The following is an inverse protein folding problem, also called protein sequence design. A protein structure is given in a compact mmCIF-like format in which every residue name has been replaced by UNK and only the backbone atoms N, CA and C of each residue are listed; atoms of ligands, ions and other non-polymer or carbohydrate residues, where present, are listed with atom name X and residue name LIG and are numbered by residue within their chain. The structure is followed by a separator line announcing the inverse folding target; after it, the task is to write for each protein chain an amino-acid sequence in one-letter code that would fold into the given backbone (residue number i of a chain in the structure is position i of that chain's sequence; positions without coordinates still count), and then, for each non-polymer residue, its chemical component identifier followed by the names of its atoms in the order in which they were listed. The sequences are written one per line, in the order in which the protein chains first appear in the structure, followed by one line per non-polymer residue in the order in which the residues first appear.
data_IF_028283769514
#
_entry.id   IF_028283769514
#
_cell.length_a   1.000
_cell.length_b   1.000
_cell.length_c   1.000
_cell.angle_alpha   90.00
_cell.angle_beta   90.00
_cell.angle_gamma   90.00
#
_symmetry.space_group_name_H-M   'P 1'
#
loop_
_entity.id
_entity.type
_entity.pdbx_description
1 polymer ?
#
# COMPACT_ATOMS: atom_id res chain seq x y z
N UNK A 1 11.84 -1.14 7.21
CA UNK A 1 10.52 -2.03 6.77
C UNK A 1 9.80 -1.28 5.72
N UNK A 2 8.89 -2.02 4.65
CA UNK A 2 8.14 -1.43 3.40
C UNK A 2 7.24 -0.65 3.88
N UNK A 3 6.92 -0.07 3.37
CA UNK A 3 5.39 0.75 3.96
C UNK A 3 4.57 0.89 2.75
N UNK A 4 3.51 1.30 2.64
CA UNK A 4 2.84 1.39 1.37
C UNK A 4 2.45 3.31 1.90
N UNK A 5 2.19 3.90 0.56
CA UNK A 5 1.64 5.50 0.73
C UNK A 5 -0.17 5.34 1.10
N UNK A 6 -0.49 3.98 0.48
CA UNK A 6 -2.03 4.06 1.34
C UNK A 6 -1.97 4.13 3.06
N UNK A 7 -0.89 3.47 3.47
CA UNK A 7 -0.86 2.53 4.71
C UNK A 7 -0.40 4.52 5.31
N UNK A 8 0.38 5.10 5.20
CA UNK A 8 1.19 6.23 5.99
C UNK A 8 -0.16 7.09 5.73
N UNK A 9 -1.10 7.40 4.60
CA UNK A 9 -1.88 8.11 4.48
C UNK A 9 -2.81 7.83 5.83
N UNK A 10 -3.30 8.69 6.29
CA UNK A 10 -4.56 8.40 7.78
C UNK A 10 -3.71 7.72 8.70
N UNK A 11 -2.25 8.10 8.71
CA UNK A 11 -1.61 8.01 10.04
C UNK A 11 -1.73 8.92 11.40
N UNK A 12 -1.41 8.88 12.42
CA UNK A 12 -1.89 9.71 13.21
C UNK A 12 -0.02 10.07 13.53
N UNK A 13 0.05 11.83 13.58
CA UNK A 13 1.98 12.57 13.86
C UNK A 13 1.88 12.63 15.20
N UNK A 14 2.49 12.37 15.98
CA UNK A 14 2.84 12.36 16.99
C UNK A 14 4.54 13.07 17.42
N UNK A 15 4.20 14.27 18.60
CA UNK A 15 5.36 14.61 18.69
C UNK A 15 6.27 13.79 19.92
N UNK A 16 7.07 12.84 19.62
CA UNK A 16 7.68 12.14 21.07
C UNK A 16 8.10 12.80 22.00
N UNK A 17 9.04 13.60 21.82
CA UNK A 17 9.72 14.07 23.32
C UNK A 17 8.15 14.62 23.98
N UNK A 18 7.16 15.48 23.72
CA UNK A 18 6.16 16.22 24.25
C UNK A 18 4.99 14.87 24.54
N UNK A 19 5.23 13.64 23.85
CA UNK A 19 3.78 13.16 24.14
C UNK A 19 2.66 13.69 23.48
N UNK A 20 3.03 14.58 22.37
CA UNK A 20 1.45 15.49 21.57
C UNK A 20 0.87 14.90 20.61
N UNK A 21 0.15 14.66 20.16
CA UNK A 21 -0.50 14.27 19.28
C UNK A 21 -0.74 15.33 18.37
N UNK A 22 -0.28 15.62 16.85
CA UNK A 22 -0.01 16.67 16.13
C UNK A 22 -1.40 17.07 15.29
N UNK A 23 -1.26 15.27 14.62
CA UNK A 23 -2.18 15.31 13.51
C UNK A 23 -3.02 13.97 12.99
N UNK A 24 -3.40 14.07 11.71
CA UNK A 24 -3.13 12.87 10.64
C UNK A 24 -2.18 13.07 9.72
N UNK A 25 -2.04 12.04 8.78
CA UNK A 25 -1.27 12.30 7.32
C UNK A 25 -2.54 12.64 6.68
N UNK A 26 -2.24 13.27 5.64
CA UNK A 26 -3.00 13.77 4.38
C UNK A 26 -2.20 13.35 3.06
N UNK A 27 -0.93 14.09 2.67
CA UNK A 27 -0.03 14.27 1.38
C UNK A 27 1.21 13.97 1.63
N UNK A 28 2.00 13.52 0.79
CA UNK A 28 3.63 12.76 0.86
C UNK A 28 4.07 13.47 -0.49
N UNK A 29 5.08 14.66 -0.49
CA UNK A 29 6.00 15.43 -1.03
C UNK A 29 7.16 14.33 -1.07
N UNK A 30 7.53 14.47 -2.76
CA UNK A 30 8.13 13.18 -3.09
C UNK A 30 9.12 14.42 -4.23
N UNK A 31 10.79 13.67 -4.34
CA UNK A 31 11.41 13.52 -5.24
C UNK A 31 11.95 12.83 -5.78
N UNK A 32 10.95 12.75 -7.35
CA UNK A 32 10.87 12.25 -8.69
C UNK A 32 12.41 11.98 -8.92
N UNK A 33 13.26 12.98 -8.72
CA UNK A 33 14.47 12.44 -9.62
C UNK A 33 15.74 11.99 -8.56
N UNK A 34 15.81 12.32 -7.14
CA UNK A 34 16.39 11.41 -6.07
C UNK A 34 15.59 10.25 -5.37
N UNK A 35 14.21 9.98 -5.96
CA UNK A 35 13.14 8.96 -5.69
C UNK A 35 13.37 8.59 -4.02
N UNK A 36 13.10 9.71 -3.17
CA UNK A 36 13.18 9.70 -2.27
C UNK A 36 11.58 10.84 -1.56
N UNK A 37 10.96 10.22 -0.38
CA UNK A 37 10.04 11.14 0.09
C UNK A 37 10.70 12.03 0.74
N UNK A 38 10.42 13.75 0.44
CA UNK A 38 11.14 14.89 1.15
C UNK A 38 10.00 15.14 2.52
N UNK A 39 8.88 14.71 2.23
CA UNK A 39 8.10 15.68 3.62
C UNK A 39 6.66 14.54 3.25
N UNK A 40 6.21 15.12 4.80
CA UNK A 40 4.51 14.36 5.40
C UNK A 40 3.82 15.80 5.45
N UNK A 41 2.63 15.90 4.68
CA UNK A 41 1.79 17.10 4.95
C UNK A 41 0.72 16.32 6.24
N UNK A 42 0.45 16.92 6.89
CA UNK A 42 -0.47 16.55 8.13
C UNK A 42 -1.05 17.50 8.57
N UNK A 43 -2.72 17.31 8.65
CA UNK A 43 -4.02 18.24 9.19
C UNK A 43 -4.12 18.32 10.49
N UNK A 44 -3.95 19.56 11.22
CA UNK A 44 -3.66 19.72 12.16
C UNK A 44 -4.93 19.24 13.21
N UNK A 45 -5.30 19.39 14.50
CA UNK A 45 -6.76 18.79 15.51
C UNK A 45 -7.04 20.09 15.74
N UNK A 46 -6.34 21.08 16.31
CA UNK A 46 -6.89 22.38 16.66
C UNK A 46 -7.03 23.42 15.60
N UNK A 47 -6.43 23.58 14.65
CA UNK A 47 -6.29 24.55 13.58
C UNK A 47 -6.37 23.48 12.08
N UNK A 48 -7.29 24.45 11.68
CA UNK A 48 -7.71 23.61 9.72
C UNK A 48 -6.33 23.88 9.12
N UNK A 49 -5.32 24.28 9.66
CA UNK A 49 -4.30 24.62 8.54
C UNK A 49 -3.59 23.19 8.11
N UNK A 50 -3.15 23.06 7.12
CA UNK A 50 -2.01 21.38 6.75
C UNK A 50 -0.54 22.27 7.47
N UNK A 51 0.26 21.68 7.73
CA UNK A 51 1.32 21.46 8.68
C UNK A 51 2.34 20.58 7.52
N UNK A 52 3.43 20.83 7.84
CA UNK A 52 4.88 19.71 7.12
C UNK A 52 5.41 19.59 8.11
N UNK A 53 6.19 17.97 8.19
CA UNK A 53 7.13 18.06 8.62
C UNK A 53 8.10 17.31 7.35
N UNK A 54 9.51 17.60 7.71
CA UNK A 54 10.76 16.65 6.62
C UNK A 54 10.94 15.10 7.34
N UNK A 55 10.63 14.54 6.08
CA UNK A 55 11.39 13.19 6.53
C UNK A 55 12.51 13.04 7.28
N UNK A 56 13.18 13.51 7.64
CA UNK A 56 14.52 13.89 8.55
C UNK A 56 14.33 13.98 9.50
N UNK A 57 12.77 14.77 9.69
CA UNK A 57 12.52 14.54 11.44
C UNK A 57 12.12 13.98 12.31
N UNK A 58 10.98 12.64 10.90
CA UNK A 58 10.60 11.42 11.72
C UNK A 58 11.81 10.25 12.30
N UNK A 59 11.59 10.17 13.51
CA UNK A 59 11.73 9.28 14.47
C UNK A 59 12.15 7.72 14.19
N UNK A 60 10.70 7.37 13.79
CA UNK A 60 10.34 6.18 13.30
C UNK A 60 8.72 6.27 12.93
N UNK A 61 8.54 4.94 12.65
CA UNK A 61 6.86 4.88 11.72
C UNK A 61 6.39 3.63 12.89
N UNK A 62 5.97 3.59 13.57
CA UNK A 62 4.82 2.61 13.93
C UNK A 62 3.84 1.44 12.82
N UNK A 63 3.10 1.09 13.78
CA UNK A 63 1.88 0.77 12.91
C UNK A 63 0.35 1.69 12.43
N UNK A 64 0.35 2.24 12.76
CA UNK A 64 -0.73 3.78 12.73
C UNK A 64 -0.55 5.20 13.16
N UNK A 65 1.38 5.25 13.18
CA UNK A 65 1.53 6.39 13.74
C UNK A 65 2.93 6.72 13.38
N UNK A 66 2.88 8.06 12.61
CA UNK A 66 4.27 8.45 12.78
C UNK A 66 4.81 9.62 14.07
N UNK A 67 6.09 9.43 14.27
CA UNK A 67 6.64 9.87 15.30
C UNK A 67 7.79 10.88 14.57
N UNK A 68 7.62 12.19 15.37
CA UNK A 68 8.33 12.97 15.23
C UNK A 68 9.27 13.21 16.10
N UNK A 69 10.35 13.91 15.89
CA UNK A 69 10.99 13.97 17.09
C UNK A 69 10.76 15.23 18.01
N UNK A 70 10.06 16.12 17.69
CA UNK A 70 9.19 17.21 18.51
C UNK A 70 8.48 18.11 17.91
N UNK A 71 7.74 18.52 18.48
CA UNK A 71 6.11 19.27 17.87
C UNK A 71 6.94 20.62 16.65
N UNK A 72 8.34 21.28 17.38
CA UNK A 72 8.66 22.16 16.51
C UNK A 72 9.13 21.55 14.80
N UNK A 73 9.37 20.91 14.93
CA UNK A 73 9.56 19.48 13.22
C UNK A 73 8.41 20.08 12.44
N UNK A 74 7.04 19.79 12.93
CA UNK A 74 6.15 21.22 12.36
C UNK A 74 6.03 22.13 12.02
N UNK A 75 6.02 22.37 10.54
CA UNK A 75 6.22 23.95 9.85
C UNK A 75 5.39 24.16 9.27
N UNK A 76 4.75 25.52 8.83
CA UNK A 76 3.89 26.02 7.92
C UNK A 76 4.25 26.02 6.42
N UNK A 77 5.76 26.23 6.13
CA UNK A 77 5.98 26.46 4.72
C UNK A 77 6.28 24.94 3.63
N UNK A 78 5.24 24.34 2.95
CA UNK A 78 5.37 23.17 1.96
C UNK A 78 7.21 23.08 1.75
N UNK A 79 7.68 22.17 1.49
CA UNK A 79 8.85 21.68 0.93
C UNK A 79 8.76 21.67 -0.26
N UNK A 80 10.07 21.97 -0.70
CA UNK A 80 9.61 22.00 -2.78
C UNK A 80 10.06 20.29 -3.10
N UNK A 81 9.12 19.85 -3.96
CA UNK A 81 8.60 18.95 -4.03
C UNK A 81 7.57 18.21 -4.76
N UNK A 82 7.42 17.38 -5.18
CA UNK A 82 5.92 16.85 -6.54
C UNK A 82 5.38 16.01 -5.39
N UNK A 83 3.82 16.23 -5.28
CA UNK A 83 2.51 15.39 -4.45
C UNK A 83 2.91 13.99 -5.21
N UNK A 84 2.82 13.25 -4.34
CA UNK A 84 3.04 11.78 -4.77
C UNK A 84 1.47 11.74 -5.24
N UNK A 85 0.43 12.01 -5.06
CA UNK A 85 -1.12 11.80 -5.68
C UNK A 85 -0.69 12.52 -6.61
N UNK A 86 0.08 13.22 -7.58
CA UNK A 86 -0.35 13.37 -8.90
C UNK A 86 0.70 12.43 -9.80
N UNK A 87 1.43 11.36 -9.34
CA UNK A 87 1.69 10.23 -9.48
C UNK A 87 0.75 8.89 -10.23
N UNK A 88 -0.43 9.03 -9.53
CA UNK A 88 -1.25 7.87 -9.43
C UNK A 88 -1.77 7.89 -10.52
N UNK A 89 -2.07 6.56 -11.27
CA UNK A 89 -2.69 6.57 -12.57
C UNK A 89 -2.00 6.90 -13.98
N UNK A 90 -0.74 7.38 -13.77
CA UNK A 90 0.52 7.27 -14.47
C UNK A 90 0.56 6.12 -15.02
N UNK A 91 0.88 5.99 -16.65
CA UNK A 91 1.15 4.75 -17.17
C UNK A 91 2.87 3.80 -16.57
N UNK A 92 2.34 3.15 -16.05
CA UNK A 92 4.00 2.18 -16.34
C UNK A 92 4.19 1.38 -17.30
N UNK A 93 5.36 1.38 -17.61
CA UNK A 93 6.08 0.83 -19.22
C UNK A 93 7.56 0.91 -18.98
N UNK A 94 7.60 -0.47 -19.55
CA UNK A 94 9.21 -1.38 -20.10
C UNK A 94 9.61 -0.67 -20.98
N UNK A 95 11.32 -0.50 -20.86
CA UNK A 95 11.79 -0.06 -21.74
C UNK A 95 12.15 -0.97 -23.17
N UNK A 96 11.81 -2.13 -22.83
CA UNK A 96 10.86 -3.15 -24.49
C UNK A 96 9.39 -2.67 -24.52
N UNK A 97 8.96 -1.22 -24.40
CA UNK A 97 7.61 -1.32 -24.73
C UNK A 97 6.27 -1.99 -24.10
N UNK A 98 6.81 -3.06 -23.11
CA UNK A 98 5.30 -3.60 -22.85
C UNK A 98 5.34 -2.67 -21.72
N UNK A 99 3.55 -2.48 -21.50
CA UNK A 99 2.97 -2.23 -21.07
C UNK A 99 2.39 -2.89 -19.58
N UNK A 100 2.92 -2.43 -18.45
CA UNK A 100 2.75 -3.26 -17.07
C UNK A 100 1.35 -2.64 -16.52
N UNK A 101 1.17 -1.75 -16.48
CA UNK A 101 -0.39 -1.12 -15.90
C UNK A 101 -0.11 0.23 -15.55
N UNK A 102 -0.89 1.02 -14.71
CA UNK A 102 -1.09 2.25 -14.11
C UNK A 102 -0.60 2.08 -11.96
N UNK A 103 0.04 3.28 -12.18
CA UNK A 103 -0.27 3.15 -10.65
C UNK A 103 -0.99 3.27 -9.80
N UNK A 104 -0.44 2.48 -9.05
CA UNK A 104 -2.14 2.95 -7.97
C UNK A 104 -1.75 2.99 -6.51
N UNK A 105 -0.35 2.26 -6.09
CA UNK A 105 0.27 2.68 -5.02
C UNK A 105 1.41 2.70 -5.09
N UNK A 106 2.32 3.42 -3.62
CA UNK A 106 3.91 3.27 -3.66
C UNK A 106 4.24 2.70 -2.14
N UNK A 107 5.62 1.88 -2.38
CA UNK A 107 6.38 1.23 -1.10
C UNK A 107 7.59 2.06 -1.01
N UNK A 108 7.66 2.47 0.52
CA UNK A 108 8.66 3.36 1.02
C UNK A 108 9.46 2.39 1.53
N UNK A 109 10.60 2.75 1.41
CA UNK A 109 11.75 1.94 3.20
C UNK A 109 11.29 3.20 4.01
N UNK A 110 11.38 2.20 5.10
CA UNK A 110 11.40 3.51 6.34
C UNK A 110 12.38 3.90 7.22
N UNK A 111 13.92 3.66 6.74
CA UNK A 111 15.11 4.57 7.51
C UNK A 111 15.55 5.82 6.38
N UNK A 112 15.45 4.81 4.88
CA UNK A 112 15.95 6.13 3.77
C UNK A 112 14.72 6.67 3.59
N UNK A 113 13.24 6.45 3.68
CA UNK A 113 12.52 7.30 2.64
C UNK A 113 12.76 7.08 1.54
N UNK A 114 13.23 6.00 0.72
CA UNK A 114 13.42 5.76 -0.73
C UNK A 114 12.14 4.71 -1.21
N UNK A 115 11.63 5.09 -2.60
CA UNK A 115 11.00 4.77 -3.29
C UNK A 115 11.25 3.37 -3.96
N UNK A 116 10.98 2.42 -3.08
CA UNK A 116 11.28 1.17 -3.28
C UNK A 116 10.77 -0.08 -4.49
N UNK A 117 9.17 0.39 -4.33
CA UNK A 117 8.52 -0.49 -5.13
C UNK A 117 7.37 0.47 -5.81
N UNK A 118 6.61 -0.18 -6.60
CA UNK A 118 5.43 0.50 -7.76
C UNK A 118 4.66 -0.55 -7.30
N UNK A 119 3.14 0.03 -6.95
CA UNK A 119 1.72 -0.98 -6.74
C UNK A 119 0.86 -0.52 -8.25
N UNK A 120 0.72 -1.62 -8.81
CA UNK A 120 0.06 -1.24 -10.32
C UNK A 120 -1.86 -1.57 -9.85
N UNK A 121 -2.46 -1.62 -10.77
CA UNK A 121 -3.69 -1.08 -10.26
C UNK A 121 -4.34 -2.31 -10.54
N UNK A 122 -3.77 -3.50 -11.08
CA UNK A 122 -3.76 -4.74 -11.44
C UNK A 122 -3.39 -5.58 -10.22
N UNK A 123 -2.87 -4.79 -9.23
CA UNK A 123 -2.45 -5.34 -7.82
C UNK A 123 -0.81 -5.61 -7.85
N UNK A 124 -0.52 -6.15 -9.28
CA UNK A 124 1.16 -6.23 -9.17
C UNK A 124 2.03 -6.06 -8.47
N UNK A 125 2.88 -5.95 -7.90
CA UNK A 125 4.01 -4.94 -7.75
C UNK A 125 5.41 -4.89 -8.36
N UNK A 126 5.62 -3.99 -8.52
CA UNK A 126 7.63 -4.07 -9.52
C UNK A 126 8.42 -3.33 -8.27
N UNK A 127 9.44 -3.88 -8.28
CA UNK A 127 10.60 -3.46 -7.63
C UNK A 127 11.33 -1.97 -8.51
N UNK A 128 11.48 -0.80 -7.88
CA UNK A 128 12.21 -0.20 -8.69
C UNK A 128 13.57 -0.37 -9.09
N UNK A 129 14.06 -0.21 -9.96
CA UNK A 129 15.73 0.07 -10.14
C UNK A 129 16.41 0.98 -10.46
N UNK A 130 17.69 1.40 -9.93
CA UNK A 130 18.47 2.57 -10.50
C UNK A 130 18.35 3.16 -11.70
N UNK A 131 17.62 2.87 -12.94
CA UNK A 131 17.69 3.15 -14.18
C UNK A 131 15.50 3.48 -14.37
N UNK A 132 15.39 3.32 -13.54
CA UNK A 132 13.83 3.86 -13.67
C UNK A 132 13.58 5.24 -13.58
N UNK A 133 12.65 5.70 -14.94
CA UNK A 133 12.55 7.32 -14.78
C UNK A 133 11.12 7.36 -14.24
N UNK A 134 10.78 8.65 -13.15
CA UNK A 134 9.61 8.81 -12.79
C UNK A 134 9.32 10.45 -13.53
N UNK A 135 8.46 10.08 -14.59
CA UNK A 135 8.49 10.98 -15.55
C UNK A 135 7.03 12.02 -15.17
N UNK A 136 6.98 12.98 -15.77
CA UNK A 136 5.73 13.69 -15.59
C UNK A 136 4.42 13.05 -16.38
N UNK A 137 4.50 11.94 -17.27
CA UNK A 137 3.22 11.19 -17.93
C UNK A 137 3.10 9.93 -17.93
N UNK A 138 4.71 9.17 -17.57
CA UNK A 138 4.39 7.98 -17.95
C UNK A 138 6.17 7.31 -16.52
N UNK A 139 5.84 6.17 -16.19
CA UNK A 139 7.16 6.05 -15.67
C UNK A 139 7.19 4.45 -16.22
N UNK A 140 9.03 4.84 -16.59
CA UNK A 140 9.81 4.00 -17.34
C UNK A 140 10.20 3.02 -16.30
N UNK A 141 10.74 2.15 -16.84
CA UNK A 141 11.27 0.74 -16.08
C UNK A 141 12.11 0.27 -17.02
N UNK A 142 13.21 -0.39 -16.81
CA UNK A 142 14.23 -1.31 -17.08
C UNK A 142 13.48 -2.57 -18.34
N UNK A 143 14.60 -2.69 -19.13
CA UNK A 143 14.09 -4.02 -19.78
C UNK A 143 13.73 -4.92 -19.64
N UNK A 144 12.64 -5.85 -19.53
CA UNK A 144 12.21 -6.88 -18.77
C UNK A 144 11.81 -6.83 -17.34
N UNK A 145 11.50 -5.66 -16.72
CA UNK A 145 10.57 -5.59 -16.07
C UNK A 145 9.42 -6.22 -16.01
N UNK A 146 8.77 -6.36 -16.79
CA UNK A 146 7.40 -6.80 -16.72
C UNK A 146 7.15 -8.55 -16.46
N UNK A 147 8.14 -8.83 -16.57
CA UNK A 147 8.56 -10.47 -15.70
C UNK A 147 8.84 -10.47 -14.62
N UNK A 148 9.25 -9.33 -13.56
CA UNK A 148 9.29 -9.33 -12.74
C UNK A 148 8.15 -8.33 -11.56
N UNK A 149 7.06 -8.59 -12.35
CA UNK A 149 5.94 -7.67 -11.72
C UNK A 149 5.42 -9.46 -10.94
N UNK A 150 5.12 -9.05 -9.71
CA UNK A 150 5.06 -9.68 -8.54
C UNK A 150 3.47 -9.73 -8.20
N UNK A 151 2.53 -10.38 -8.34
CA UNK A 151 1.26 -10.26 -8.38
C UNK A 151 1.08 -10.88 -6.04
N UNK A 152 0.62 -10.37 -5.52
CA UNK A 152 0.68 -10.75 -4.13
C UNK A 152 -0.34 -12.39 -4.45
N UNK A 153 0.02 -13.34 -4.00
CA UNK A 153 -0.64 -14.74 -4.15
C UNK A 153 -1.89 -14.69 -3.38
N UNK A 154 -3.20 -14.16 -3.80
CA UNK A 154 -4.09 -13.42 -3.14
C UNK A 154 -4.15 -14.17 -1.19
N UNK A 155 -3.99 -14.24 -0.49
CA UNK A 155 -3.83 -14.48 0.59
C UNK A 155 -5.22 -15.21 0.90
N UNK A 156 -5.69 -16.35 0.44
CA UNK A 156 -6.83 -17.23 0.79
C UNK A 156 -8.14 -16.71 0.31
N UNK A 157 -8.82 -17.24 -0.82
CA UNK A 157 -9.75 -17.41 -0.96
C UNK A 157 -11.15 -16.82 -0.49
N UNK A 158 -11.27 -15.82 -1.25
CA UNK A 158 -12.26 -14.49 -1.53
C UNK A 158 -13.84 -15.06 -1.52
N UNK A 159 -14.83 -14.66 -0.65
CA UNK A 159 -15.94 -14.82 -0.28
C UNK A 159 -16.77 -15.65 -1.71
N UNK A 160 -15.86 -14.95 -2.74
CA UNK A 160 -17.37 -16.08 -3.78
C UNK A 160 -16.50 -17.38 -4.17
N UNK A 161 -15.51 -17.75 -3.70
CA UNK A 161 -15.10 -19.34 -3.66
C UNK A 161 -15.78 -20.38 -2.80
N UNK A 162 -16.28 -19.71 -1.49
CA UNK A 162 -16.66 -20.79 -0.61
C UNK A 162 -18.42 -20.66 -0.76
N UNK A 163 -18.91 -19.57 -1.79
CA UNK A 163 -20.67 -19.73 -1.93
C UNK A 163 -20.62 -20.68 -3.40
N UNK A 164 -19.80 -21.07 -4.30
CA UNK A 164 -20.22 -21.97 -5.76
C UNK A 164 -19.12 -23.21 -5.42
N UNK A 165 -18.65 -23.44 -3.96
CA UNK A 165 -17.85 -24.75 -4.16
C UNK A 165 -18.66 -25.66 -3.00
N UNK A 166 -19.37 -25.53 -2.72
CA UNK A 166 -19.84 -26.34 -2.22
C UNK A 166 -20.31 -27.92 -2.36
N UNK A 167 -19.17 -28.76 -2.69
CA UNK A 167 -19.80 -30.36 -2.67
C UNK A 167 -20.90 -30.46 -1.90
N UNK A 168 -22.35 -31.13 -2.95
CA UNK A 168 -22.97 -31.93 -1.97
C UNK A 168 -22.47 -32.56 -0.99
N UNK A 169 -23.14 -33.25 -0.35
CA UNK A 169 -22.83 -33.99 0.65
C UNK A 169 -22.97 -35.30 0.20
N UNK A 170 -21.94 -36.92 0.36
CA UNK A 170 -22.33 -37.78 -0.17
C UNK A 170 -23.56 -38.65 -0.20
N UNK A 171 -24.16 -38.78 -0.78
CA UNK A 171 -26.03 -39.36 -0.39
C UNK A 171 -25.46 -40.60 0.20
N UNK A 172 -26.39 -40.22 1.83
CA UNK A 172 -26.00 -41.21 2.91
C UNK A 172 -26.64 -42.59 2.63
N UNK A 173 -25.89 -43.72 2.37
CA UNK A 173 -26.55 -45.30 2.09
C UNK A 173 -27.64 -45.36 2.56
N UNK A 174 -28.67 -45.37 1.91
CA UNK A 174 -30.17 -45.90 2.58
C UNK A 174 -30.28 -47.70 3.35
N UNK A 175 -30.83 -47.23 4.17
CA UNK A 175 -30.60 -48.57 5.57
C UNK A 175 -31.73 -49.61 5.13
N UNK A 176 -31.36 -50.82 4.75
CA UNK A 176 -31.87 -51.80 4.23
C UNK A 176 -33.17 -52.04 5.09
N UNK A 177 -34.37 -51.95 4.68
CA UNK A 177 -35.95 -51.78 5.43
C UNK A 177 -35.76 -53.48 5.94
N UNK A 178 -35.81 -53.90 7.10
CA UNK A 178 -36.49 -55.10 7.91
C UNK A 178 -37.83 -55.05 7.70
N UNK A 179 -37.51 -56.74 6.96
CA UNK A 179 -39.04 -57.02 6.66
C UNK A 179 -39.28 -58.15 8.05
N UNK A 180 -40.71 -57.34 8.25
CA UNK A 180 -41.17 -58.35 9.30
C UNK A 180 -41.68 -59.40 9.30
N UNK A 181 -41.00 -60.48 9.06
CA UNK A 181 -41.36 -62.15 8.71
C UNK A 181 -42.67 -62.48 9.75
N UNK A 182 -43.77 -62.10 9.64
CA UNK A 182 -45.22 -63.34 10.08
C UNK A 182 -44.84 -64.21 10.52
N UNK A 183 -45.05 -64.94 11.52
CA UNK A 183 -45.41 -66.08 12.09
C UNK A 183 -46.55 -66.81 11.77
N UNK A 184 -46.85 -67.52 11.49
CA UNK A 184 -48.13 -68.31 11.27
C UNK A 184 -47.92 -69.69 12.11
N UNK A 185 -49.23 -69.77 12.78
CA UNK A 185 -49.09 -71.21 13.77
C UNK A 185 -49.06 -72.77 12.95
#
# INVERSE_FOLDING_TARGET
MRIRYTRLKAMEVIANAEGRMLGSVRRLLFDSRKRVLLGIAFKGRTLSAEHWALTGAVERVGENIVFLKNAESAREDEPPGRDLEDMFGLSVTSLDGKRLGALDDAVFESEGWGLVALVLDNGGEVDLDAEAVLGEDTILLRKGAADEVRHPVAAGGGFFSRIFHSQPPPATPERPRRSRRRRKD
#
